data_IF_139671162038
#
_entry.id   IF_139671162038
#
_cell.length_a   1.000
_cell.length_b   1.000
_cell.length_c   1.000
_cell.angle_alpha   90.00
_cell.angle_beta   90.00
_cell.angle_gamma   90.00
#
_symmetry.space_group_name_H-M   'P 1'
#
loop_
_entity.id
_entity.type
_entity.pdbx_description
1 polymer ?
#
# COMPACT_ATOMS: atom_id res chain seq x y z
N UNK A 1 -17.37 10.41 18.95
CA UNK A 1 -16.57 11.60 17.92
C UNK A 1 -17.14 10.79 16.81
N UNK A 2 -17.52 11.17 15.73
CA UNK A 2 -18.20 10.62 14.29
C UNK A 2 -16.54 9.64 14.24
N UNK A 3 -16.53 8.93 13.19
CA UNK A 3 -15.34 8.52 12.40
C UNK A 3 -13.85 7.77 13.61
N UNK A 4 -14.57 7.62 14.84
CA UNK A 4 -12.92 7.57 15.98
C UNK A 4 -12.45 6.03 15.65
N UNK A 5 -13.47 5.05 15.35
CA UNK A 5 -12.83 3.40 14.58
C UNK A 5 -12.30 3.85 13.54
N UNK A 6 -11.86 5.05 12.61
CA UNK A 6 -11.25 5.00 11.12
C UNK A 6 -10.10 5.45 11.90
N UNK A 7 -10.32 6.12 12.73
CA UNK A 7 -9.19 7.14 13.22
C UNK A 7 -7.76 5.92 14.38
N UNK A 8 -8.73 5.49 15.04
CA UNK A 8 -7.65 4.08 15.96
C UNK A 8 -7.16 2.98 14.80
N UNK A 9 -7.90 2.75 14.15
CA UNK A 9 -7.32 1.87 13.11
C UNK A 9 -6.60 1.80 12.12
N UNK A 10 -6.16 3.36 11.52
CA UNK A 10 -4.85 3.63 11.38
C UNK A 10 -3.51 3.72 11.97
N UNK A 11 -3.73 3.23 13.40
CA UNK A 11 -2.87 2.99 14.05
C UNK A 11 -1.91 1.41 13.43
N UNK A 12 -2.79 1.11 13.63
CA UNK A 12 -2.48 -0.41 12.79
C UNK A 12 -1.48 -0.12 11.59
N UNK A 13 -1.80 0.65 10.31
CA UNK A 13 -0.46 1.36 9.75
C UNK A 13 0.67 1.45 10.34
N UNK A 14 1.15 2.28 11.12
CA UNK A 14 2.28 2.91 11.80
C UNK A 14 2.56 2.06 12.68
N UNK A 15 1.69 1.06 13.46
CA UNK A 15 2.55 -0.13 14.05
C UNK A 15 3.19 -0.91 13.05
N UNK A 16 2.54 -1.52 11.76
CA UNK A 16 3.03 -2.19 10.91
C UNK A 16 4.21 -1.26 9.92
N UNK A 17 4.42 -0.18 9.88
CA UNK A 17 5.82 0.83 9.60
C UNK A 17 6.66 0.44 10.39
N UNK A 18 6.42 0.69 11.48
CA UNK A 18 7.74 0.52 12.61
C UNK A 18 8.24 -0.98 12.81
N UNK A 19 7.51 -1.86 12.27
CA UNK A 19 8.13 -2.86 12.26
C UNK A 19 9.02 -3.42 11.12
N UNK A 20 8.28 -3.45 10.16
CA UNK A 20 9.11 -3.09 8.83
C UNK A 20 10.05 -2.32 8.94
N UNK A 21 10.26 -1.75 9.49
CA UNK A 21 11.74 -0.38 9.37
C UNK A 21 12.40 -0.99 9.94
N UNK A 22 12.16 -1.75 11.60
CA UNK A 22 13.05 -1.96 12.30
C UNK A 22 13.79 -3.67 11.71
N UNK A 23 12.41 -4.35 10.89
CA UNK A 23 12.88 -5.31 9.68
C UNK A 23 14.02 -5.36 8.89
N UNK A 24 13.74 -4.07 8.37
CA UNK A 24 15.07 -3.95 7.44
C UNK A 24 16.14 -4.02 8.02
N UNK A 25 17.00 -4.06 9.20
CA UNK A 25 17.94 -4.03 9.50
C UNK A 25 18.81 -5.63 9.68
N UNK A 26 17.69 -6.18 9.23
CA UNK A 26 18.60 -7.79 10.04
C UNK A 26 17.75 -8.60 8.46
N UNK A 27 16.94 -8.16 7.39
CA UNK A 27 16.31 -8.97 6.47
C UNK A 27 18.04 -9.05 5.37
N UNK A 28 17.91 -10.38 5.27
CA UNK A 28 18.49 -11.13 4.13
C UNK A 28 18.66 -10.20 2.49
N UNK A 29 19.58 -9.12 2.29
CA UNK A 29 19.24 -8.54 0.78
C UNK A 29 20.90 -9.33 0.27
N UNK A 30 20.96 -9.24 -1.03
CA UNK A 30 21.97 -9.69 -1.88
C UNK A 30 23.10 -8.27 -2.05
N UNK A 31 22.19 -7.23 -2.46
CA UNK A 31 22.70 -6.06 -2.23
C UNK A 31 21.87 -4.97 -1.13
N UNK A 32 22.49 -4.69 -0.46
CA UNK A 32 21.99 -3.88 0.72
C UNK A 32 21.00 -2.54 0.35
N UNK A 33 21.56 -2.03 -1.05
CA UNK A 33 20.88 -1.00 -1.69
C UNK A 33 19.40 -1.65 -2.05
N UNK A 34 18.81 -3.04 -2.05
CA UNK A 34 17.75 -3.22 -2.56
C UNK A 34 16.61 -3.04 -1.33
N UNK A 35 17.29 -2.27 -0.33
CA UNK A 35 16.27 -1.82 1.06
C UNK A 35 15.31 -0.66 0.75
N UNK A 36 15.95 -0.13 -0.14
CA UNK A 36 15.60 1.31 -0.64
C UNK A 36 14.62 1.45 -1.08
N UNK A 37 13.37 0.60 -1.96
CA UNK A 37 12.19 0.60 -1.97
C UNK A 37 11.17 0.28 -1.12
N UNK A 38 11.75 -0.67 0.00
CA UNK A 38 10.80 -1.18 1.23
C UNK A 38 11.22 0.06 2.06
N UNK A 39 12.32 0.60 2.31
CA UNK A 39 12.46 2.03 3.36
C UNK A 39 11.34 2.98 2.94
N UNK A 40 11.20 2.85 1.27
CA UNK A 40 10.16 3.72 1.05
C UNK A 40 8.74 3.67 0.93
N UNK A 41 8.52 2.63 0.99
CA UNK A 41 7.28 1.68 1.35
C UNK A 41 6.05 2.04 2.65
N UNK A 42 7.44 1.58 3.95
CA UNK A 42 7.36 1.91 5.17
C UNK A 42 6.94 3.41 5.68
N UNK A 43 8.19 4.14 4.92
CA UNK A 43 7.53 6.13 4.87
C UNK A 43 6.04 6.07 4.71
N UNK A 44 5.73 5.72 3.41
CA UNK A 44 4.97 6.19 3.06
C UNK A 44 3.13 5.01 3.61
N UNK A 45 3.70 4.21 4.09
CA UNK A 45 2.75 3.57 5.11
C UNK A 45 2.35 4.72 6.16
N UNK A 46 3.52 4.93 6.92
CA UNK A 46 3.30 5.55 7.96
C UNK A 46 2.80 6.80 7.76
N UNK A 47 2.69 7.50 6.42
CA UNK A 47 2.26 8.72 6.30
C UNK A 47 1.04 8.94 5.93
N UNK A 48 0.43 7.34 5.56
CA UNK A 48 -1.03 7.14 5.33
C UNK A 48 -1.70 7.29 6.38
N UNK A 49 -0.90 6.78 7.69
CA UNK A 49 -1.87 6.29 8.86
C UNK A 49 -2.15 8.03 9.26
N UNK A 50 -1.23 9.13 9.32
CA UNK A 50 -1.04 10.37 9.26
C UNK A 50 -2.16 11.08 8.45
N UNK A 51 -2.00 10.92 7.14
CA UNK A 51 -2.94 11.68 5.84
C UNK A 51 -4.56 11.17 6.10
N UNK A 52 -4.81 9.85 6.62
CA UNK A 52 -6.04 9.33 6.48
C UNK A 52 -6.76 9.83 7.84
N UNK A 53 -5.76 9.49 9.40
CA UNK A 53 -6.46 9.70 10.45
C UNK A 53 -6.75 11.68 10.10
N UNK A 54 -6.03 12.19 9.83
CA UNK A 54 -6.19 13.89 9.53
C UNK A 54 -7.34 14.02 8.64
N UNK A 55 -7.69 12.95 7.36
CA UNK A 55 -8.83 13.19 6.53
C UNK A 55 -9.81 12.43 7.35
N UNK A 56 -9.71 11.84 8.02
CA UNK A 56 -11.04 11.49 9.40
C UNK A 56 -11.62 12.35 10.56
N UNK A 57 -10.27 12.81 10.87
CA UNK A 57 -10.65 13.68 11.68
C UNK A 57 -11.91 15.06 11.75
N UNK A 58 -11.26 15.60 10.16
CA UNK A 58 -11.98 16.75 9.84
C UNK A 58 -11.92 16.42 8.34
N UNK A 59 -13.31 16.43 7.60
CA UNK A 59 -12.87 15.99 5.95
C UNK A 59 -13.03 17.05 5.18
N UNK A 60 -11.91 17.05 4.52
CA UNK A 60 -12.08 17.52 3.51
C UNK A 60 -11.18 17.29 2.01
N UNK A 61 -11.22 18.16 0.55
CA UNK A 61 -10.93 17.10 -0.87
C UNK A 61 -9.19 17.36 -0.12
N UNK A 62 -8.61 18.32 0.50
CA UNK A 62 -7.10 18.56 0.31
C UNK A 62 -6.42 17.81 1.87
N UNK A 63 -7.26 17.50 2.43
CA UNK A 63 -7.11 16.07 2.85
C UNK A 63 -7.38 14.66 3.19
N UNK A 64 -8.01 14.48 1.84
CA UNK A 64 -8.10 13.37 1.06
C UNK A 64 -7.06 13.23 0.31
N UNK A 65 -6.61 14.07 -0.42
CA UNK A 65 -5.62 13.82 -1.52
C UNK A 65 -3.98 13.92 -0.44
N UNK A 66 -4.14 14.19 0.75
CA UNK A 66 -2.87 14.00 1.54
C UNK A 66 -3.30 12.45 2.47
N UNK A 67 -4.36 11.68 2.58
CA UNK A 67 -4.77 10.37 2.39
C UNK A 67 -4.51 9.25 1.44
N UNK A 68 -4.57 10.26 0.14
CA UNK A 68 -4.87 9.16 -1.09
C UNK A 68 -3.04 9.15 -1.68
N UNK A 69 -2.60 10.33 -1.34
CA UNK A 69 -1.08 9.88 -2.42
C UNK A 69 -0.04 8.94 -1.64
N UNK A 70 -0.31 9.37 -0.02
CA UNK A 70 0.79 8.15 0.47
C UNK A 70 0.50 6.29 0.14
N UNK A 71 -0.59 6.19 -0.70
CA UNK A 71 -1.33 4.91 -0.77
C UNK A 71 -0.38 4.94 -1.84
N UNK A 72 -0.67 5.67 -2.78
CA UNK A 72 -0.06 5.11 -4.37
C UNK A 72 1.29 4.81 -4.09
N UNK A 73 2.17 5.86 -3.30
CA UNK A 73 3.44 5.77 -3.58
C UNK A 73 3.67 4.27 -2.65
N UNK A 74 3.20 3.77 -1.20
CA UNK A 74 3.15 2.70 -1.08
C UNK A 74 3.31 1.39 -2.33
N UNK A 75 2.42 1.73 -3.23
CA UNK A 75 1.93 0.64 -4.28
C UNK A 75 3.41 0.56 -5.38
N UNK A 76 3.62 2.12 -5.76
CA UNK A 76 5.08 2.38 -6.57
C UNK A 76 6.32 1.92 -5.70
N UNK A 77 6.86 1.92 -4.26
CA UNK A 77 7.50 1.46 -3.72
C UNK A 77 7.60 -0.01 -3.79
N UNK A 78 6.43 -0.61 -3.64
CA UNK A 78 6.27 -2.19 -3.91
C UNK A 78 6.57 -2.84 -5.08
N UNK A 79 6.16 -2.20 -6.19
CA UNK A 79 6.26 -2.81 -7.31
C UNK A 79 7.69 -2.59 -7.63
N UNK A 80 8.24 -1.31 -7.76
CA UNK A 80 9.83 -1.33 -7.51
C UNK A 80 10.72 -2.04 -6.98
N UNK A 81 10.06 -2.52 -5.81
CA UNK A 81 10.71 -3.63 -5.25
C UNK A 81 10.34 -5.00 -5.86
N UNK A 82 9.84 -5.17 -6.07
CA UNK A 82 9.16 -6.49 -6.64
C UNK A 82 10.15 -6.63 -8.23
N UNK A 83 10.24 -5.39 -8.71
CA UNK A 83 10.96 -5.59 -10.06
C UNK A 83 12.36 -5.78 -9.76
N UNK A 84 13.48 -5.37 -8.62
CA UNK A 84 14.45 -5.67 -8.67
C UNK A 84 14.48 -6.81 -8.14
N UNK A 85 13.83 -7.43 -7.54
CA UNK A 85 13.79 -8.58 -6.95
C UNK A 85 13.60 -10.05 -8.14
N UNK A 86 12.69 -9.97 -8.84
CA UNK A 86 12.59 -10.58 -10.14
C UNK A 86 13.11 -10.29 -11.51
N UNK A 87 13.39 -8.80 -11.76
CA UNK A 87 13.98 -8.58 -12.78
C UNK A 87 15.76 -8.29 -12.21
N UNK A 88 16.26 -7.13 -11.50
CA UNK A 88 17.60 -6.88 -11.62
C UNK A 88 17.19 -5.34 -10.60
N UNK A 89 18.31 -5.57 -9.38
CA UNK A 89 18.26 -4.25 -8.70
C UNK A 89 18.11 -2.71 -9.82
N UNK A 90 19.09 -2.81 -10.48
CA UNK A 90 18.98 -1.46 -11.36
C UNK A 90 17.52 -1.38 -12.04
N UNK A 91 16.84 -2.34 -12.80
CA UNK A 91 15.45 -2.23 -13.04
C UNK A 91 14.36 -1.20 -12.11
N UNK A 92 14.85 -2.14 -10.97
CA UNK A 92 13.65 -1.85 -10.11
C UNK A 92 13.93 -0.35 -9.58
N UNK A 93 15.15 0.12 -9.32
CA UNK A 93 15.25 1.65 -9.62
C UNK A 93 15.25 2.68 -10.35
N UNK A 94 15.42 2.16 -11.48
CA UNK A 94 15.13 2.84 -12.47
C UNK A 94 13.60 3.10 -13.09
N UNK A 95 12.62 1.81 -12.27
CA UNK A 95 11.01 2.03 -12.52
C UNK A 95 10.52 2.95 -11.22
N UNK A 96 11.65 2.94 -10.32
CA UNK A 96 10.79 3.53 -8.95
C UNK A 96 10.37 5.47 -9.43
N UNK A 97 11.31 6.47 -10.02
CA UNK A 97 10.93 7.60 -10.40
C UNK A 97 9.61 7.86 -10.80
N UNK A 98 9.57 6.19 -12.12
CA UNK A 98 8.27 6.89 -13.14
C UNK A 98 6.99 6.76 -12.52
N UNK A 99 7.26 5.48 -11.59
CA UNK A 99 6.21 4.81 -11.01
C UNK A 99 5.71 5.83 -9.35
N UNK A 100 6.27 6.59 -9.38
CA UNK A 100 5.91 7.30 -8.18
C UNK A 100 5.24 8.32 -8.83
N UNK A 101 5.63 9.03 -10.39
CA UNK A 101 5.34 10.52 -10.78
C UNK A 101 3.82 9.79 -11.14
N UNK A 102 3.81 8.26 -11.68
CA UNK A 102 2.42 8.13 -12.23
C UNK A 102 1.05 7.75 -10.73
N UNK A 103 1.82 7.58 -9.66
CA UNK A 103 0.64 7.17 -8.81
C UNK A 103 0.22 8.43 -8.20
N UNK A 104 1.44 9.28 -7.85
CA UNK A 104 1.12 10.75 -7.45
C UNK A 104 0.20 11.69 -8.35
N UNK A 105 0.65 11.51 -9.75
CA UNK A 105 0.35 11.66 -11.32
C UNK A 105 -1.77 11.61 -10.79
N UNK A 106 -1.73 10.21 -11.11
CA UNK A 106 -3.11 9.80 -10.65
C UNK A 106 -4.31 10.75 -9.59
N UNK A 107 -3.22 10.95 -8.28
CA UNK A 107 -4.20 11.59 -7.43
C UNK A 107 -4.29 12.98 -7.72
N UNK A 108 -3.26 13.42 -7.71
CA UNK A 108 -3.26 14.92 -8.70
C UNK A 108 -4.92 15.09 -9.53
N UNK A 109 -4.59 14.18 -11.11
CA UNK A 109 -5.68 14.14 -11.42
C UNK A 109 -6.66 14.44 -10.73
N UNK A 110 -7.46 13.36 -10.01
CA UNK A 110 -8.73 13.34 -8.92
C UNK A 110 -9.07 14.65 -8.37
N UNK A 111 -8.04 15.12 -7.80
CA UNK A 111 -8.04 16.70 -7.23
C UNK A 111 -8.33 17.87 -8.19
N UNK A 112 -7.74 17.88 -9.32
CA UNK A 112 -7.83 18.72 -10.53
C UNK A 112 -9.03 18.36 -10.83
N UNK A 113 -9.70 17.20 -11.22
CA UNK A 113 -10.71 16.91 -11.78
C UNK A 113 -12.37 17.27 -10.43
N UNK A 114 -11.66 16.64 -9.34
CA UNK A 114 -13.03 17.35 -8.37
C UNK A 114 -13.12 19.07 -8.56
N UNK A 115 -12.21 19.53 -8.22
CA UNK A 115 -12.24 21.07 -8.21
C UNK A 115 -12.85 21.49 -9.78
N UNK A 116 -13.34 20.80 -10.50
CA UNK A 116 -13.75 21.10 -11.66
C UNK A 116 -15.59 20.12 -11.71
N UNK A 117 -15.54 19.31 -10.39
CA UNK A 117 -17.40 19.29 -10.34
C UNK A 117 -16.93 17.57 -10.92
N UNK A 118 -16.20 17.05 -11.20
CA UNK A 118 -16.02 15.76 -11.90
C UNK A 118 -15.43 14.92 -11.13
N UNK A 119 -14.48 14.66 -10.50
CA UNK A 119 -14.06 13.61 -9.22
C UNK A 119 -13.75 12.39 -9.38
N UNK A 120 -13.10 12.53 -10.70
CA UNK A 120 -12.74 11.29 -11.55
C UNK A 120 -12.02 10.42 -10.99
N UNK A 121 -12.21 9.13 -9.64
CA UNK A 121 -11.21 8.50 -9.31
C UNK A 121 -10.66 7.04 -10.04
N UNK A 122 -11.06 6.78 -11.23
CA UNK A 122 -11.07 5.71 -11.97
C UNK A 122 -9.46 5.84 -12.39
N UNK A 123 -8.32 7.00 -12.53
CA UNK A 123 -7.43 6.38 -12.40
C UNK A 123 -6.55 6.31 -11.64
N UNK A 124 -7.06 6.51 -10.00
CA UNK A 124 -6.29 6.21 -9.32
C UNK A 124 -6.57 4.56 -8.40
N UNK A 125 -7.57 3.97 -8.89
CA UNK A 125 -8.15 2.93 -8.78
C UNK A 125 -7.18 1.88 -9.86
N UNK A 126 -6.93 2.16 -10.90
CA UNK A 126 -6.81 1.78 -12.57
C UNK A 126 -5.27 1.51 -12.20
N UNK A 127 -4.56 2.56 -11.65
CA UNK A 127 -2.81 2.23 -11.06
C UNK A 127 -3.43 1.20 -9.99
N UNK A 128 -3.19 1.11 -8.83
CA UNK A 128 -3.61 0.36 -7.84
C UNK A 128 -3.81 -1.26 -8.46
N UNK A 129 -4.57 -0.68 -9.27
CA UNK A 129 -5.10 -2.69 -9.85
C UNK A 129 -4.14 -3.10 -10.49
N UNK A 130 -3.75 -2.11 -11.84
CA UNK A 130 -2.24 -2.69 -12.66
C UNK A 130 -1.24 -3.17 -11.62
N UNK A 131 -0.45 -2.24 -10.56
CA UNK A 131 0.24 -2.72 -9.50
C UNK A 131 0.12 -4.05 -9.21
N UNK A 132 -0.66 -4.44 -8.47
CA UNK A 132 -1.42 -6.07 -8.23
C UNK A 132 -1.07 -6.82 -9.29
N UNK A 133 -1.74 -6.54 -10.75
CA UNK A 133 -1.24 -7.60 -11.50
C UNK A 133 -0.38 -7.78 -12.13
N UNK A 134 0.64 -7.03 -11.96
CA UNK A 134 1.72 -6.52 -12.68
C UNK A 134 3.06 -7.26 -11.38
N UNK A 135 2.55 -7.30 -10.29
CA UNK A 135 3.32 -8.26 -9.24
C UNK A 135 3.16 -9.65 -9.54
N UNK A 136 1.39 -10.00 -9.89
CA UNK A 136 1.35 -11.53 -9.90
C UNK A 136 1.50 -11.95 -11.10
N UNK A 137 2.00 -11.08 -12.22
CA UNK A 137 2.73 -11.66 -13.60
C UNK A 137 3.90 -11.61 -13.20
N UNK A 138 4.37 -11.17 -12.42
CA UNK A 138 5.94 -10.78 -12.37
C UNK A 138 6.32 -11.70 -11.10
N UNK A 139 5.56 -12.60 -10.49
CA UNK A 139 5.56 -13.89 -9.63
C UNK A 139 5.60 -15.15 -10.51
N UNK A 140 4.93 -14.69 -11.56
CA UNK A 140 4.25 -15.91 -12.47
C UNK A 140 5.58 -16.37 -13.53
N UNK A 141 6.07 -15.08 -14.04
CA UNK A 141 7.21 -15.10 -15.36
C UNK A 141 8.30 -14.97 -14.90
N UNK A 142 9.15 -15.02 -13.44
CA UNK A 142 9.99 -14.33 -13.60
C UNK A 142 10.73 -15.34 -12.14
N UNK A 143 11.71 -15.96 -12.45
CA UNK A 143 11.69 -16.85 -10.88
C UNK A 143 12.54 -15.91 -9.03
N UNK A 144 12.14 -16.39 -8.67
CA UNK A 144 12.47 -16.06 -7.24
C UNK A 144 14.10 -15.49 -7.39
N UNK A 145 14.23 -14.68 -6.08
CA UNK A 145 15.94 -14.24 -5.86
C UNK A 145 15.84 -14.70 -4.78
N UNK A 146 14.68 -14.58 -3.72
CA UNK A 146 14.72 -14.70 -2.24
C UNK A 146 13.72 -15.70 -2.10
N UNK A 147 13.88 -16.49 -0.55
CA UNK A 147 12.40 -17.30 -0.04
C UNK A 147 11.86 -16.26 0.26
N UNK A 148 10.23 -17.06 0.62
CA UNK A 148 8.75 -15.89 0.88
C UNK A 148 8.99 -15.08 -0.39
N UNK A 149 8.92 -15.18 -1.21
CA UNK A 149 8.53 -14.25 -2.70
C UNK A 149 6.90 -15.11 -2.52
N UNK A 150 6.60 -16.03 -2.18
CA UNK A 150 5.03 -16.31 -2.17
C UNK A 150 4.30 -15.81 -0.69
N UNK A 151 4.82 -15.10 0.14
CA UNK A 151 4.01 -13.92 0.97
C UNK A 151 3.39 -12.95 0.53
N UNK A 152 3.67 -12.64 -0.96
CA UNK A 152 3.36 -11.42 -1.91
C UNK A 152 1.90 -12.07 -2.75
N UNK A 153 1.18 -13.25 -2.80
CA UNK A 153 -0.07 -13.85 -2.74
C UNK A 153 -0.80 -13.52 -2.00
N UNK A 154 -0.38 -13.43 -0.74
CA UNK A 154 -1.08 -13.04 0.22
C UNK A 154 -1.47 -11.50 0.56
N UNK A 155 -0.36 -10.63 0.40
CA UNK A 155 -0.17 -9.25 -0.05
C UNK A 155 -1.50 -8.99 -1.02
N UNK A 156 -1.31 -9.46 -2.11
CA UNK A 156 -2.44 -8.92 -3.17
C UNK A 156 -3.95 -9.42 -2.71
N UNK A 157 -4.07 -11.05 -1.81
CA UNK A 157 -5.27 -11.20 -2.08
C UNK A 157 -5.84 -10.53 -0.81
N UNK A 158 -4.97 -9.93 0.52
CA UNK A 158 -5.67 -9.57 1.19
C UNK A 158 -5.74 -7.88 1.37
N UNK A 159 -5.33 -6.96 0.06
CA UNK A 159 -5.79 -5.62 -0.17
C UNK A 159 -6.85 -6.21 -1.08
N UNK A 160 -6.96 -6.69 -1.81
CA UNK A 160 -8.76 -7.17 -2.57
C UNK A 160 -9.39 -7.14 -1.65
N UNK A 161 -9.80 -8.07 -0.39
CA UNK A 161 -10.23 -8.24 0.49
C UNK A 161 -10.51 -6.62 1.07
N UNK A 162 -9.22 -5.63 1.34
CA UNK A 162 -9.98 -4.40 1.84
C UNK A 162 -10.09 -3.54 0.59
N UNK A 163 -10.22 -4.27 -0.55
CA UNK A 163 -11.16 -3.21 -1.39
C UNK A 163 -12.82 -3.57 -1.63
N UNK A 164 -12.99 -4.86 -1.42
CA UNK A 164 -13.98 -5.18 -1.18
C UNK A 164 -14.73 -5.38 -0.09
N UNK A 165 -13.95 -5.02 1.00
CA UNK A 165 -14.41 -4.77 2.20
C UNK A 165 -15.35 -2.88 2.15
N UNK A 166 -14.30 -2.08 1.38
CA UNK A 166 -14.75 -0.81 1.49
C UNK A 166 -16.14 -0.69 0.17
N UNK A 167 -16.31 -1.55 -0.87
CA UNK A 167 -17.14 -1.17 -1.52
C UNK A 167 -18.28 -1.81 -1.09
N UNK A 168 -18.50 -2.56 -0.16
CA UNK A 168 -19.56 -3.72 0.38
C UNK A 168 -19.51 -2.77 2.56
N UNK A 169 -19.06 -1.29 2.32
CA UNK A 169 -18.98 -0.35 3.94
C UNK A 169 -20.54 -0.20 4.60
N UNK A 170 -21.39 -0.07 3.89
CA UNK A 170 -22.79 -0.10 4.43
C UNK A 170 -23.24 -1.77 4.94
N UNK A 171 -22.95 -2.41 3.95
CA UNK A 171 -23.52 -3.84 4.44
C UNK A 171 -23.15 -4.41 5.41
N UNK A 172 -21.19 -4.36 5.54
CA UNK A 172 -20.73 -4.66 6.60
C UNK A 172 -21.52 -3.53 8.05
N UNK A 173 -21.73 -2.92 8.06
CA UNK A 173 -21.97 -1.99 8.96
C UNK A 173 -23.27 -2.42 9.32
N UNK A 174 -24.24 -2.41 8.60
CA UNK A 174 -25.76 -3.23 8.77
C UNK A 174 -26.12 -4.59 9.45
N UNK A 175 -24.54 -5.27 9.88
CA UNK A 175 -24.61 -6.57 9.72
C UNK A 175 -24.10 -6.76 11.51
N UNK A 176 -23.19 -5.50 11.78
CA UNK A 176 -22.08 -5.69 12.93
C UNK A 176 -22.73 -4.35 13.75
N UNK A 177 -23.00 -3.56 13.24
CA UNK A 177 -23.16 -2.34 14.01
C UNK A 177 -22.32 -1.47 14.62
N UNK A 178 -21.14 -2.43 14.43
CA UNK A 178 -19.98 -1.24 15.51
C UNK A 178 -18.64 -1.29 14.66
N UNK A 179 -18.57 -1.94 13.65
CA UNK A 179 -17.34 -2.12 12.35
C UNK A 179 -18.01 -2.01 11.17
N UNK A 180 -17.63 -0.87 10.97
CA UNK A 180 -17.84 -0.51 9.42
C UNK A 180 -17.09 -1.36 8.16
N UNK A 181 -16.98 -1.47 7.04
CA UNK A 181 -15.70 -2.07 6.39
C UNK A 181 -14.79 -1.47 5.97
N UNK A 182 -14.82 -0.07 6.24
CA UNK A 182 -14.21 0.98 6.09
C UNK A 182 -12.70 0.58 7.03
N UNK A 183 -13.38 0.75 8.48
CA UNK A 183 -12.21 0.15 9.66
C UNK A 183 -12.08 -1.20 9.32
N UNK A 184 -12.89 -2.11 8.97
CA UNK A 184 -12.37 -3.81 8.10
C UNK A 184 -10.95 -3.56 6.88
N UNK A 185 -11.65 -2.39 6.64
CA UNK A 185 -10.55 -1.98 5.27
C UNK A 185 -8.74 -1.97 5.69
N UNK A 186 -9.45 -0.75 6.98
CA UNK A 186 -7.87 -0.39 7.37
C UNK A 186 -6.96 -1.96 7.65
N UNK A 187 -7.90 -2.50 8.50
CA UNK A 187 -7.14 -3.62 9.19
C UNK A 187 -6.42 -4.87 7.99
N UNK A 188 -7.43 -4.86 7.41
CA UNK A 188 -6.59 -5.76 6.25
C UNK A 188 -5.74 -5.33 5.55
N UNK A 189 -5.78 -3.96 5.50
CA UNK A 189 -4.67 -3.19 4.53
C UNK A 189 -3.61 -3.12 5.60
N UNK A 190 -3.86 -3.08 6.54
CA UNK A 190 -2.37 -3.44 7.56
C UNK A 190 -1.65 -4.88 7.65
N UNK A 191 -2.77 -5.57 7.61
CA UNK A 191 -2.18 -6.93 7.36
C UNK A 191 -1.68 -7.54 6.08
N UNK A 192 -2.12 -6.75 5.13
CA UNK A 192 -1.47 -7.26 3.69
C UNK A 192 0.25 -6.60 3.98
N UNK A 193 0.17 -5.22 4.51
CA UNK A 193 1.48 -4.52 4.61
C UNK A 193 2.47 -5.40 5.59
N UNK A 194 1.63 -6.20 6.89
CA UNK A 194 2.23 -6.71 7.61
C UNK A 194 2.96 -8.16 7.50
N UNK A 195 2.66 -8.66 5.55
CA UNK A 195 3.02 -10.09 5.22
C UNK A 195 4.52 -9.36 4.75
N UNK A 196 4.72 -8.24 4.58
CA UNK A 196 5.92 -7.65 3.31
C UNK A 196 6.84 -7.46 4.48
N UNK A 197 6.22 -7.38 5.62
CA UNK A 197 7.43 -7.51 7.48
C UNK A 197 7.69 -8.84 7.04
N UNK A 198 6.62 -9.90 7.28
CA UNK A 198 6.96 -11.08 7.52
C UNK A 198 7.98 -11.68 6.51
N UNK A 199 7.67 -11.58 5.35
CA UNK A 199 8.67 -11.32 4.22
C UNK A 199 9.69 -11.35 4.66
N UNK A 200 10.05 -9.96 4.75
CA UNK A 200 11.58 -9.34 4.93
C UNK A 200 11.95 -9.82 6.09
N UNK A 201 11.10 -10.57 7.29
CA UNK A 201 12.47 -11.21 8.17
C UNK A 201 12.79 -12.57 8.05
N UNK A 202 11.88 -13.27 7.17
CA UNK A 202 11.97 -14.63 7.17
C UNK A 202 12.48 -14.95 5.87
N UNK A 203 12.83 -13.82 4.77
CA UNK A 203 13.63 -14.38 3.24
C UNK A 203 15.19 -14.64 3.75
N UNK A 204 15.66 -15.56 2.87
CA UNK A 204 16.82 -15.68 2.29
C UNK A 204 16.92 -15.82 0.60
N UNK A 205 18.53 -15.93 0.75
CA UNK A 205 18.79 -15.69 -0.35
C UNK A 205 18.46 -17.20 -0.87
N UNK A 206 18.35 -17.94 -1.91
CA UNK A 206 18.02 -18.69 -2.60
C UNK A 206 19.08 -19.38 -3.13
#
# INVERSE_FOLDING_TARGET
MPNFLDVVSNLAFLVVAALGLIALHSASFADSKERWPYVLFFIALATTAFGSAWYHFAPDDARLFWDRLPINICFAALLSAVIAERISFRAGLVALPPLFATGAGTVWYWLWSEMRGAGNVLPYFAFQLYVLLAILLMMHLFPPRYRRGEDLYRVVMLYGAALAAELLDRHIFSLWQIVSGHTLKHLLAALAAYQVVRMLRLRRLI
#
